data_IF_104409808021
#
_entry.id   IF_104409808021
#
_cell.length_a   1.000
_cell.length_b   1.000
_cell.length_c   1.000
_cell.angle_alpha   90.00
_cell.angle_beta   90.00
_cell.angle_gamma   90.00
#
_symmetry.space_group_name_H-M   'P 1'
#
loop_
_entity.id
_entity.type
_entity.pdbx_description
1 polymer ?
#
# COMPACT_ATOMS: atom_id res chain seq x y z
N UNK A 1 30.55 -19.67 -53.61
CA UNK A 1 29.60 -20.12 -53.35
C UNK A 1 29.40 -20.00 -51.83
N UNK A 2 28.21 -19.17 -51.13
CA UNK A 2 27.27 -19.51 -50.02
C UNK A 2 28.08 -18.97 -49.10
N UNK A 3 27.76 -17.33 -48.53
CA UNK A 3 26.63 -16.95 -47.86
C UNK A 3 26.80 -17.28 -46.28
N UNK A 4 26.68 -15.76 -45.67
CA UNK A 4 26.40 -16.01 -44.14
C UNK A 4 26.42 -14.80 -43.59
N UNK A 5 26.28 -14.16 -44.45
CA UNK A 5 25.39 -12.90 -43.31
C UNK A 5 24.21 -13.14 -42.31
N UNK A 6 24.81 -13.07 -40.70
CA UNK A 6 24.19 -13.41 -39.63
C UNK A 6 23.69 -11.87 -39.02
N UNK A 7 22.74 -11.81 -39.80
CA UNK A 7 21.68 -10.73 -39.46
C UNK A 7 21.01 -11.08 -38.13
N UNK A 8 21.83 -10.73 -37.31
CA UNK A 8 21.24 -11.09 -35.95
C UNK A 8 19.95 -9.95 -35.61
N UNK A 9 18.88 -10.34 -36.40
CA UNK A 9 17.55 -9.47 -35.96
C UNK A 9 16.99 -9.92 -34.68
N UNK A 10 17.40 -8.98 -33.80
CA UNK A 10 16.98 -8.87 -32.45
C UNK A 10 15.36 -8.01 -33.11
N UNK A 11 14.28 -9.07 -33.06
CA UNK A 11 13.10 -9.30 -32.82
C UNK A 11 13.13 -8.02 -31.98
N UNK A 12 13.38 -6.68 -31.61
CA UNK A 12 12.68 -5.75 -30.74
C UNK A 12 10.85 -6.12 -30.56
N UNK A 13 10.80 -7.31 -29.45
CA UNK A 13 9.26 -7.80 -29.23
C UNK A 13 8.63 -6.20 -28.80
N UNK A 14 7.44 -6.35 -29.64
CA UNK A 14 6.36 -5.04 -29.32
C UNK A 14 6.45 -5.07 -28.05
N UNK A 15 6.78 -3.59 -27.67
CA UNK A 15 6.44 -3.18 -26.61
C UNK A 15 4.95 -2.87 -26.23
N UNK A 16 4.06 -3.86 -25.15
CA UNK A 16 2.82 -3.71 -24.78
C UNK A 16 2.36 -2.45 -24.51
N UNK A 17 2.03 -1.55 -25.47
CA UNK A 17 1.69 -0.06 -24.92
C UNK A 17 0.97 -0.45 -23.56
N UNK A 18 1.30 -0.08 -22.74
CA UNK A 18 0.45 0.19 -21.35
C UNK A 18 -0.47 1.40 -21.19
N UNK A 19 -1.51 0.42 -21.01
CA UNK A 19 -3.00 1.36 -21.25
C UNK A 19 -3.38 2.09 -20.22
N UNK A 20 -3.60 2.05 -18.97
CA UNK A 20 -3.27 2.80 -18.03
C UNK A 20 -1.49 3.29 -17.44
N UNK A 21 -1.55 4.37 -17.57
CA UNK A 21 -0.28 4.76 -17.34
C UNK A 21 -0.31 5.21 -15.64
N UNK A 22 0.25 4.72 -15.00
CA UNK A 22 0.07 5.39 -13.65
C UNK A 22 0.93 6.26 -12.79
N UNK A 23 1.61 6.83 -13.86
CA UNK A 23 1.93 8.22 -13.35
C UNK A 23 1.80 9.01 -14.22
N UNK A 24 1.12 9.33 -14.98
CA UNK A 24 0.37 10.53 -15.46
C UNK A 24 -0.69 10.70 -15.12
N UNK A 25 -1.67 9.79 -14.30
CA UNK A 25 -2.82 10.22 -13.33
C UNK A 25 -2.73 10.78 -12.33
N UNK A 26 -3.10 11.37 -11.34
CA UNK A 26 -2.87 12.52 -10.32
C UNK A 26 -1.59 11.57 -8.79
N UNK A 27 -1.25 10.62 -9.41
CA UNK A 27 0.27 9.93 -8.65
C UNK A 27 1.38 11.11 -8.55
N UNK A 28 1.37 11.56 -6.95
CA UNK A 28 2.42 11.83 -6.57
C UNK A 28 3.39 10.90 -6.06
N UNK A 29 4.99 11.21 -6.11
CA UNK A 29 5.60 10.16 -6.04
C UNK A 29 5.44 10.16 -4.41
N UNK A 30 5.44 11.51 -3.77
CA UNK A 30 5.32 11.45 -2.53
C UNK A 30 4.34 10.57 -1.25
N UNK A 31 3.48 10.40 -2.05
CA UNK A 31 2.79 9.33 -1.92
C UNK A 31 3.42 7.72 -1.60
N UNK A 32 4.25 7.77 -2.01
CA UNK A 32 5.13 6.01 -1.72
C UNK A 32 5.98 6.47 -1.12
N UNK A 33 6.52 7.52 -0.05
CA UNK A 33 7.01 7.84 0.31
C UNK A 33 6.82 7.34 2.23
N UNK A 34 7.91 6.06 2.48
CA UNK A 34 7.94 5.66 3.96
C UNK A 34 7.84 6.47 4.91
N UNK A 35 6.91 6.16 5.82
CA UNK A 35 7.08 6.91 6.98
C UNK A 35 7.06 6.46 8.29
N UNK A 36 7.69 6.32 9.36
CA UNK A 36 7.34 5.70 10.46
C UNK A 36 6.70 6.63 11.95
N UNK A 37 5.74 6.18 11.99
CA UNK A 37 5.00 7.21 13.20
C UNK A 37 4.88 6.05 14.70
N UNK A 38 4.67 6.61 15.49
CA UNK A 38 4.55 5.76 17.31
C UNK A 38 3.11 6.06 16.95
N UNK A 39 1.88 5.07 17.10
CA UNK A 39 0.93 5.08 17.68
C UNK A 39 0.56 4.37 19.02
N UNK A 40 -0.41 4.56 19.53
CA UNK A 40 -0.69 3.68 20.44
C UNK A 40 -1.86 2.36 20.43
N UNK A 41 -1.47 1.15 20.47
CA UNK A 41 -1.93 -0.23 20.02
C UNK A 41 -2.73 -0.71 21.08
N UNK A 42 -3.92 -0.24 22.07
CA UNK A 42 -4.40 -1.28 23.04
C UNK A 42 -3.36 -0.65 24.35
N UNK A 43 -3.20 0.98 24.19
CA UNK A 43 -2.40 1.35 25.49
C UNK A 43 -0.43 1.33 25.04
N UNK A 44 0.21 0.39 24.16
CA UNK A 44 1.29 0.26 24.09
C UNK A 44 1.66 0.66 22.79
N UNK A 45 3.00 1.61 22.70
CA UNK A 45 3.45 2.16 22.07
C UNK A 45 4.31 1.21 21.31
N UNK A 46 3.84 1.52 19.64
CA UNK A 46 4.01 0.40 18.42
C UNK A 46 4.29 1.39 17.25
N UNK A 47 5.55 1.13 17.02
CA UNK A 47 6.16 1.91 15.85
C UNK A 47 5.74 1.12 13.98
N UNK A 48 4.84 1.92 13.90
CA UNK A 48 4.54 1.54 12.06
C UNK A 48 5.25 2.12 11.22
N UNK A 49 5.80 1.71 10.07
CA UNK A 49 6.11 2.06 9.11
C UNK A 49 5.15 1.61 7.83
N UNK A 50 4.37 2.79 7.79
CA UNK A 50 3.84 2.91 5.98
C UNK A 50 3.76 4.02 5.23
N UNK A 51 3.89 4.10 3.94
CA UNK A 51 4.09 4.66 2.87
C UNK A 51 2.68 5.92 2.93
N UNK A 52 2.87 7.43 2.86
CA UNK A 52 2.08 8.38 2.70
C UNK A 52 0.91 8.27 2.89
N UNK A 53 0.21 7.29 1.60
CA UNK A 53 -1.41 7.43 1.28
C UNK A 53 -1.63 6.56 2.05
N UNK A 54 -1.10 5.72 2.47
CA UNK A 54 -1.72 4.88 3.60
C UNK A 54 -2.05 5.51 5.33
N UNK A 55 -1.31 6.44 5.41
CA UNK A 55 -1.58 7.73 6.72
C UNK A 55 -2.74 8.45 6.38
N UNK A 56 -2.75 8.83 4.77
CA UNK A 56 -3.47 10.03 4.50
C UNK A 56 -5.42 9.26 4.49
N UNK A 57 -5.30 7.68 4.13
CA UNK A 57 -6.13 7.42 4.27
C UNK A 57 -6.89 7.14 5.82
N UNK A 58 -5.95 6.49 6.50
CA UNK A 58 -5.86 6.42 7.86
C UNK A 58 -6.66 7.72 8.80
N UNK A 59 -6.04 9.06 8.28
CA UNK A 59 -6.61 9.75 8.84
C UNK A 59 -7.88 10.06 8.54
N UNK A 60 -8.21 10.19 7.34
CA UNK A 60 -9.66 10.29 6.80
C UNK A 60 -10.54 9.24 7.40
N UNK A 61 -10.18 8.43 7.18
CA UNK A 61 -11.21 6.63 8.28
C UNK A 61 -11.43 7.19 9.57
N UNK A 62 -10.56 7.90 10.24
CA UNK A 62 -10.25 8.38 12.02
C UNK A 62 -11.58 9.50 12.28
N UNK A 63 -11.44 10.37 10.68
CA UNK A 63 -12.10 11.42 10.86
C UNK A 63 -13.63 11.44 11.17
N UNK A 64 -14.07 10.27 10.03
CA UNK A 64 -14.78 9.86 9.56
C UNK A 64 -15.67 9.06 10.73
N UNK A 65 -14.92 8.42 11.64
CA UNK A 65 -14.68 7.61 12.88
C UNK A 65 -15.24 8.38 14.23
N UNK A 66 -14.81 10.16 13.51
CA UNK A 66 -14.53 10.83 15.20
C UNK A 66 -13.90 10.27 15.60
N UNK A 67 -12.67 9.53 15.30
CA UNK A 67 -11.51 8.99 16.25
C UNK A 67 -10.43 9.70 15.74
N UNK A 68 -9.36 8.93 17.24
CA UNK A 68 -8.12 9.03 16.36
C UNK A 68 -7.20 7.85 15.58
N UNK A 69 -6.29 7.92 14.73
CA UNK A 69 -5.50 6.76 14.13
C UNK A 69 -5.28 5.91 15.18
N UNK A 70 -4.69 6.37 16.29
CA UNK A 70 -4.13 5.21 17.46
C UNK A 70 -5.37 4.53 17.63
N UNK A 71 -6.95 5.15 17.61
CA UNK A 71 -7.78 4.46 18.41
C UNK A 71 -8.45 3.47 16.90
N UNK A 72 -8.53 3.84 16.09
CA UNK A 72 -8.73 2.88 14.56
C UNK A 72 -7.70 1.80 14.47
N UNK A 73 -6.66 1.96 14.80
CA UNK A 73 -5.48 0.53 14.62
C UNK A 73 -5.65 -0.37 15.65
N UNK A 74 -6.20 0.68 17.10
CA UNK A 74 -6.38 -0.68 17.94
C UNK A 74 -7.69 -1.21 17.98
N UNK A 75 -8.66 -0.80 17.40
CA UNK A 75 -10.28 -1.14 17.15
C UNK A 75 -9.58 -2.73 15.75
N UNK A 76 -9.12 -2.34 14.96
CA UNK A 76 -8.34 -3.56 14.05
C UNK A 76 -8.01 -4.44 14.45
N UNK A 77 -6.50 -4.10 15.54
CA UNK A 77 -6.15 -5.12 16.08
C UNK A 77 -6.72 -6.00 17.17
N UNK A 78 -7.68 -5.28 17.45
CA UNK A 78 -8.71 -5.60 18.55
C UNK A 78 -9.45 -6.96 17.90
N UNK A 79 -9.93 -6.29 16.67
CA UNK A 79 -11.21 -7.43 16.18
C UNK A 79 -10.35 -8.65 15.26
N UNK A 80 -8.96 -8.25 14.52
CA UNK A 80 -8.41 -9.30 13.95
C UNK A 80 -8.07 -10.29 14.93
N UNK A 81 -7.67 -10.38 16.00
CA UNK A 81 -7.78 -10.84 17.55
C UNK A 81 -8.66 -11.88 18.05
N UNK A 82 -9.71 -11.03 18.24
CA UNK A 82 -10.67 -11.90 18.64
C UNK A 82 -11.11 -12.77 17.56
N UNK A 83 -11.43 -12.32 15.56
CA UNK A 83 -12.46 -12.92 14.94
C UNK A 83 -11.29 -13.90 14.32
N UNK A 84 -10.14 -13.54 14.34
CA UNK A 84 -9.40 -14.66 13.45
C UNK A 84 -8.21 -14.88 14.19
N UNK A 85 -7.85 -15.04 15.65
CA UNK A 85 -6.68 -15.05 16.44
C UNK A 85 -5.34 -14.60 16.62
N UNK A 86 -5.82 -12.95 15.26
CA UNK A 86 -4.28 -12.78 15.51
C UNK A 86 -4.15 -12.29 14.04
N UNK A 87 -2.78 -11.51 13.41
CA UNK A 87 -2.11 -11.22 12.47
C UNK A 87 -0.65 -11.29 12.70
N UNK A 88 0.22 -12.00 11.68
CA UNK A 88 1.44 -11.91 12.14
C UNK A 88 2.40 -10.95 11.24
N UNK A 89 1.35 -10.16 10.73
CA UNK A 89 1.79 -8.94 9.76
C UNK A 89 1.05 -8.04 10.10
N UNK A 90 0.78 -7.91 10.70
CA UNK A 90 -0.06 -6.16 11.29
C UNK A 90 -0.04 -5.15 10.28
N UNK A 91 1.27 -4.78 9.75
CA UNK A 91 1.23 -3.55 9.09
C UNK A 91 0.74 -4.20 7.34
N UNK A 92 0.76 -5.26 7.50
CA UNK A 92 0.27 -5.64 6.27
C UNK A 92 -0.89 -5.44 6.30
N UNK A 93 -1.79 -6.25 7.19
CA UNK A 93 -3.68 -6.08 6.91
C UNK A 93 -3.74 -4.56 7.12
N UNK A 94 -3.16 -3.45 7.98
CA UNK A 94 -3.07 -1.95 7.82
C UNK A 94 -3.36 -1.19 6.42
N UNK A 95 -2.38 -1.75 5.40
CA UNK A 95 -2.07 -1.33 4.09
C UNK A 95 -3.79 -2.12 3.23
N UNK A 96 -3.76 -3.14 3.09
CA UNK A 96 -4.73 -4.23 2.89
C UNK A 96 -6.19 -3.34 3.08
N UNK A 97 -6.45 -2.73 4.31
CA UNK A 97 -7.48 -2.32 4.59
C UNK A 97 -7.51 -0.83 4.17
N UNK A 98 -6.63 0.06 3.67
CA UNK A 98 -6.58 1.23 3.81
C UNK A 98 -6.96 0.85 1.76
N UNK A 99 -6.31 -0.16 1.28
CA UNK A 99 -7.35 -0.14 -0.16
C UNK A 99 -8.39 -0.71 0.03
N UNK A 100 -8.77 -1.35 0.53
CA UNK A 100 -10.24 -1.66 0.66
C UNK A 100 -11.24 -0.87 1.14
N UNK A 101 -11.09 -0.02 1.69
CA UNK A 101 -11.45 1.07 2.21
C UNK A 101 -12.02 2.08 0.88
N UNK A 102 -10.53 2.37 -0.03
CA UNK A 102 -10.28 2.92 -1.29
C UNK A 102 -10.97 2.39 -2.15
N UNK A 103 -11.34 1.45 -2.53
CA UNK A 103 -12.38 0.51 -3.81
C UNK A 103 -13.71 0.50 -3.89
N UNK A 104 -13.96 1.58 -2.66
CA UNK A 104 -15.68 1.63 -2.43
C UNK A 104 -15.73 3.35 -2.82
#
# INVERSE_FOLDING_TARGET
>A
MVHGESRGEWRLGAQQAVKIDPFVSEFDMGLARPLSRSVRLNGFATCLRLEQVYWEILNEMATLNGCSVSALLSHVDREVHLRHGGVKNFTGLVRVVCVVHSLK
#
